data_IF_425623102776
#
_entry.id   IF_425623102776
#
_cell.length_a   1.000
_cell.length_b   1.000
_cell.length_c   1.000
_cell.angle_alpha   90.00
_cell.angle_beta   90.00
_cell.angle_gamma   90.00
#
_symmetry.space_group_name_H-M   'P 1'
#
loop_
_entity.id
_entity.type
_entity.pdbx_description
1 polymer ?
#
# COMPACT_ATOMS: atom_id res chain seq x y z
N UNK A 1 29.48 -22.81 -7.69
CA UNK A 1 27.97 -22.96 -7.94
C UNK A 1 26.96 -22.57 -6.75
N UNK A 2 26.57 -20.82 -6.65
CA UNK A 2 25.86 -20.49 -5.54
C UNK A 2 24.86 -19.72 -6.39
N UNK A 3 23.53 -20.36 -6.03
CA UNK A 3 22.67 -20.11 -6.24
C UNK A 3 22.24 -19.31 -5.53
N UNK A 4 22.52 -17.54 -6.06
CA UNK A 4 21.84 -16.45 -5.73
C UNK A 4 20.17 -16.54 -6.68
N UNK A 5 19.61 -17.13 -6.28
CA UNK A 5 17.67 -17.08 -6.27
C UNK A 5 17.85 -15.79 -5.69
N UNK A 6 16.87 -15.38 -7.11
CA UNK A 6 17.11 -13.57 -7.15
C UNK A 6 15.63 -13.73 -6.45
N UNK A 7 15.43 -13.00 -5.04
CA UNK A 7 14.56 -13.05 -4.49
C UNK A 7 14.52 -11.22 -4.87
N UNK A 8 14.51 -10.71 -6.19
CA UNK A 8 13.40 -9.22 -6.22
C UNK A 8 11.99 -9.78 -5.80
N UNK A 9 11.79 -10.19 -4.69
CA UNK A 9 10.00 -10.03 -4.23
C UNK A 9 9.47 -9.02 -5.60
N UNK A 10 8.95 -9.81 -6.19
CA UNK A 10 8.05 -8.85 -6.66
C UNK A 10 6.50 -8.73 -5.88
N UNK A 11 6.82 -7.75 -5.09
CA UNK A 11 5.92 -7.01 -4.18
C UNK A 11 4.39 -7.86 -4.41
N UNK A 12 4.24 -9.16 -4.32
CA UNK A 12 2.45 -9.25 -4.85
C UNK A 12 1.77 -8.78 -4.09
N UNK A 13 0.99 -7.58 -5.03
CA UNK A 13 0.14 -6.82 -4.84
C UNK A 13 -1.32 -7.15 -3.81
N UNK A 14 -0.98 -8.66 -3.61
CA UNK A 14 -1.47 -9.02 -2.43
C UNK A 14 -1.27 -8.81 -1.02
N UNK A 15 0.23 -9.54 -0.96
CA UNK A 15 0.80 -9.14 0.41
C UNK A 15 0.68 -7.22 0.74
N UNK A 16 0.64 -6.50 -0.67
CA UNK A 16 0.12 -5.00 0.01
C UNK A 16 -0.65 -4.99 0.49
N UNK A 17 -2.11 -5.39 -0.10
CA UNK A 17 -3.50 -5.11 -0.09
C UNK A 17 -3.41 -6.07 1.61
N UNK A 18 -2.95 -6.70 2.54
CA UNK A 18 -3.25 -7.36 3.54
C UNK A 18 -2.38 -6.44 4.32
N UNK A 19 -1.12 -5.96 4.10
CA UNK A 19 -0.85 -5.20 5.22
C UNK A 19 -1.10 -4.18 5.19
N UNK A 20 -2.03 -3.40 4.15
CA UNK A 20 -2.41 -2.00 4.14
C UNK A 20 -3.96 -2.36 5.31
N UNK A 21 -4.65 -3.24 5.20
CA UNK A 21 -5.76 -3.50 5.71
C UNK A 21 -5.39 -3.76 7.00
N UNK A 22 -4.12 -3.98 8.16
CA UNK A 22 -3.46 -4.43 9.09
C UNK A 22 -3.48 -3.01 9.57
N UNK A 23 -2.75 -2.54 9.22
CA UNK A 23 -2.45 -0.63 9.42
C UNK A 23 -3.36 0.13 9.40
N UNK A 24 -4.36 0.03 8.19
CA UNK A 24 -5.35 0.76 8.55
C UNK A 24 -6.57 0.60 9.27
N UNK A 25 -6.55 -0.44 9.61
CA UNK A 25 -7.58 -1.16 10.83
C UNK A 25 -7.19 -0.34 12.27
N UNK A 26 -5.61 -0.40 12.77
CA UNK A 26 -5.27 0.50 13.56
C UNK A 26 -4.79 1.88 13.62
N UNK A 27 -4.97 2.56 12.64
CA UNK A 27 -5.35 3.65 12.23
C UNK A 27 -6.48 4.32 11.88
N UNK A 28 -8.05 3.96 11.79
CA UNK A 28 -9.24 3.99 11.22
C UNK A 28 -9.41 5.29 12.18
N UNK A 29 -10.14 6.37 11.78
CA UNK A 29 -10.57 7.37 12.27
C UNK A 29 -11.94 6.89 13.41
N UNK A 30 -12.36 6.28 12.69
CA UNK A 30 -13.96 5.71 13.76
C UNK A 30 -13.41 4.48 14.87
N UNK A 31 -11.96 4.26 14.14
CA UNK A 31 -11.28 3.64 16.01
C UNK A 31 -10.19 4.60 16.70
N UNK A 32 -10.29 5.94 16.63
CA UNK A 32 -9.80 6.67 17.40
C UNK A 32 -8.53 6.82 16.40
N UNK A 33 -8.23 6.71 15.53
CA UNK A 33 -7.15 7.11 14.81
C UNK A 33 -7.25 8.43 13.88
N UNK A 34 -5.66 9.04 13.32
CA UNK A 34 -5.85 9.73 12.76
C UNK A 34 -6.35 9.68 11.19
N UNK A 35 -7.16 11.09 10.99
CA UNK A 35 -7.35 10.80 9.78
C UNK A 35 -6.58 11.42 8.24
N UNK A 36 -5.27 11.87 9.22
CA UNK A 36 -3.81 12.33 8.52
C UNK A 36 -3.18 11.03 8.02
N UNK A 37 -3.17 10.03 8.71
CA UNK A 37 -2.74 8.57 9.05
C UNK A 37 -3.01 7.85 8.20
N UNK A 38 -4.67 7.45 8.26
CA UNK A 38 -5.30 6.45 7.46
C UNK A 38 -4.94 6.98 5.63
N UNK A 39 -5.31 9.04 5.40
CA UNK A 39 -5.06 9.33 4.13
C UNK A 39 -3.70 9.09 3.74
N UNK A 40 -1.96 8.86 4.66
CA UNK A 40 -0.86 8.56 4.15
C UNK A 40 -0.73 6.83 4.01
N UNK A 41 -1.78 6.27 4.73
CA UNK A 41 -1.51 4.87 4.55
C UNK A 41 -2.40 4.28 3.14
N UNK A 42 -3.18 5.13 2.93
CA UNK A 42 -3.57 4.59 1.64
C UNK A 42 -2.82 5.07 0.72
N UNK A 43 -2.36 6.69 0.62
CA UNK A 43 -0.77 7.09 -0.50
C UNK A 43 -0.16 5.80 -0.72
N UNK A 44 0.17 5.81 0.47
CA UNK A 44 1.96 4.29 0.61
C UNK A 44 1.01 3.07 -0.45
N UNK A 45 -0.60 2.57 0.09
CA UNK A 45 -0.48 1.81 -0.61
C UNK A 45 -0.70 1.46 -2.05
N UNK A 46 -1.30 2.74 -2.39
CA UNK A 46 -1.13 3.45 -3.82
C UNK A 46 -0.07 3.28 -4.80
N UNK A 47 0.95 4.38 -4.53
CA UNK A 47 2.24 3.94 -4.78
C UNK A 47 3.01 2.40 -4.48
N UNK A 48 2.94 1.67 -3.62
CA UNK A 48 3.35 0.27 -3.67
C UNK A 48 3.16 -0.59 -5.11
N UNK A 49 1.16 -0.54 -5.18
CA UNK A 49 0.52 -0.95 -5.83
C UNK A 49 0.88 -0.46 -7.77
N UNK A 50 2.10 0.70 -7.66
CA UNK A 50 1.71 1.24 -8.77
C UNK A 50 0.87 1.79 -9.51
N UNK A 51 -0.25 2.05 -8.67
CA UNK A 51 -1.58 3.24 -8.72
C UNK A 51 -1.02 4.44 -8.31
N UNK A 52 0.26 4.78 -9.45
CA UNK A 52 0.25 6.54 -9.67
C UNK A 52 -0.81 6.70 -10.13
N UNK A 53 -1.39 7.82 -9.65
CA UNK A 53 -2.52 8.77 -10.14
C UNK A 53 -1.61 9.55 -10.87
N UNK A 54 -1.98 8.37 -12.47
CA UNK A 54 -1.38 9.31 -13.60
C UNK A 54 -2.69 8.97 -14.29
N UNK A 55 -3.42 10.23 -14.88
CA UNK A 55 -3.70 10.58 -16.10
C UNK A 55 -5.89 9.99 -15.89
N UNK A 56 -6.54 10.63 -15.09
CA UNK A 56 -7.69 10.29 -15.43
C UNK A 56 -8.58 11.58 -14.61
N UNK A 57 -8.66 12.93 -14.48
CA UNK A 57 -9.46 13.93 -14.93
C UNK A 57 -9.46 13.94 -16.24
N UNK A 58 -10.59 13.34 -16.86
CA UNK A 58 -11.18 13.83 -18.54
C UNK A 58 -12.27 13.93 -17.91
N UNK A 59 -12.23 15.13 -17.03
CA UNK A 59 -14.17 16.11 -16.58
C UNK A 59 -13.25 17.22 -16.22
#
# INVERSE_FOLDING_TARGET
MFPFDSFRENVRPDKVKEAHKRVMVANHPDAGGSHYLASKINEAKDVLLGKTKGGGSAF
#
